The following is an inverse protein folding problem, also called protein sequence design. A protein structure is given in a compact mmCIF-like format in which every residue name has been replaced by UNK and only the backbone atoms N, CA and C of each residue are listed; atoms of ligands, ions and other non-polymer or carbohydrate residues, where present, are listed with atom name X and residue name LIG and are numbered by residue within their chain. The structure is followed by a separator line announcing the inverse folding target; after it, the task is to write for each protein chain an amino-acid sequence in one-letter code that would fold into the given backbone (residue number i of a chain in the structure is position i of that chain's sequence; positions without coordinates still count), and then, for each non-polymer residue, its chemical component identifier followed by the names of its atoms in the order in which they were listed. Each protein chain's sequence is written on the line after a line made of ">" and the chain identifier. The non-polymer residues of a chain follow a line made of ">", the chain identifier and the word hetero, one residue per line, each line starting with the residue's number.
data_IF_876283743002
#
_entry.id   IF_876283743002
#
_cell.length_a   1.000
_cell.length_b   1.000
_cell.length_c   1.000
_cell.angle_alpha   90.00
_cell.angle_beta   90.00
_cell.angle_gamma   90.00
#
_symmetry.space_group_name_H-M   'P 1'
#
loop_
_entity.id
_entity.type
_entity.pdbx_description
1 polymer ?
#
# COMPACT_ATOMS: atom_id res chain seq x y z
N UNK A 1 -13.74 64.19 -29.08
CA UNK A 1 -15.35 63.39 -28.29
C UNK A 1 -15.15 64.35 -27.07
N UNK A 2 -16.73 64.69 -26.90
CA UNK A 2 -17.35 65.05 -25.45
C UNK A 2 -17.00 64.30 -24.70
N UNK A 3 -16.29 64.63 -23.14
CA UNK A 3 -16.24 63.55 -22.03
C UNK A 3 -17.93 63.03 -21.86
N UNK A 4 -19.05 63.97 -22.49
CA UNK A 4 -20.11 62.51 -22.36
C UNK A 4 -20.44 62.03 -23.38
N UNK A 5 -20.20 62.08 -24.73
CA UNK A 5 -19.92 60.90 -25.41
C UNK A 5 -19.18 59.75 -25.13
N UNK A 6 -17.91 60.04 -24.63
CA UNK A 6 -17.17 58.87 -23.74
C UNK A 6 -17.82 57.99 -22.92
N UNK A 7 -18.62 59.02 -21.78
CA UNK A 7 -19.34 58.35 -20.66
C UNK A 7 -20.72 57.50 -21.68
N UNK A 8 -21.21 58.19 -22.66
CA UNK A 8 -22.16 57.05 -23.26
C UNK A 8 -21.49 55.77 -24.16
N UNK A 9 -20.76 55.93 -24.67
CA UNK A 9 -20.18 54.79 -25.08
C UNK A 9 -19.87 53.66 -24.31
N UNK A 10 -19.20 53.86 -23.66
CA UNK A 10 -18.56 53.12 -22.50
C UNK A 10 -19.84 52.14 -21.86
N UNK A 11 -21.18 52.92 -21.17
CA UNK A 11 -22.10 52.15 -20.88
C UNK A 11 -22.84 51.87 -22.03
N UNK A 12 -22.88 51.56 -23.06
CA UNK A 12 -23.42 50.99 -24.30
C UNK A 12 -22.56 49.52 -24.77
N UNK A 13 -21.37 49.86 -24.79
CA UNK A 13 -19.96 48.84 -24.11
C UNK A 13 -20.41 47.72 -23.18
N UNK A 14 -20.96 48.27 -22.58
CA UNK A 14 -21.23 47.45 -20.80
C UNK A 14 -22.47 46.74 -21.36
N UNK A 15 -23.80 47.42 -21.63
CA UNK A 15 -24.98 46.58 -21.88
C UNK A 15 -25.00 46.00 -23.16
N UNK A 16 -23.95 45.80 -24.27
CA UNK A 16 -23.64 44.79 -25.14
C UNK A 16 -22.99 43.71 -24.50
N UNK A 17 -21.65 44.05 -23.95
CA UNK A 17 -20.76 43.09 -23.25
C UNK A 17 -21.36 42.24 -22.60
N UNK A 18 -21.90 43.09 -21.56
CA UNK A 18 -22.49 42.15 -20.33
C UNK A 18 -24.05 41.85 -20.49
N UNK A 19 -24.69 42.26 -21.25
CA UNK A 19 -25.99 41.19 -22.20
C UNK A 19 -25.39 40.05 -23.00
N UNK A 20 -24.52 40.25 -23.88
CA UNK A 20 -24.26 38.90 -24.45
C UNK A 20 -23.28 37.76 -23.05
N UNK A 21 -22.44 38.32 -22.38
CA UNK A 21 -22.17 37.89 -21.45
C UNK A 21 -22.70 36.61 -20.79
N UNK A 22 -24.09 37.65 -20.02
CA UNK A 22 -25.36 37.32 -19.39
C UNK A 22 -26.31 36.27 -20.20
N UNK A 23 -26.48 36.56 -21.57
CA UNK A 23 -27.05 35.95 -22.32
C UNK A 23 -26.53 34.44 -22.68
N UNK A 24 -24.83 34.67 -22.78
CA UNK A 24 -24.23 33.40 -22.75
C UNK A 24 -24.39 32.19 -21.70
N UNK A 25 -24.35 33.17 -20.52
CA UNK A 25 -24.24 32.67 -19.19
C UNK A 25 -25.64 31.95 -19.02
N UNK A 26 -26.72 32.71 -19.63
CA UNK A 26 -28.16 32.00 -19.40
C UNK A 26 -28.46 30.85 -20.60
N UNK A 27 -28.01 31.18 -21.69
CA UNK A 27 -27.90 30.19 -23.18
C UNK A 27 -27.64 29.16 -22.49
N UNK A 28 -25.95 28.91 -22.74
CA UNK A 28 -25.53 27.62 -22.16
C UNK A 28 -24.58 27.74 -20.55
N UNK A 29 -26.35 28.16 -19.93
CA UNK A 29 -26.36 26.82 -18.49
C UNK A 29 -26.05 25.56 -19.00
N UNK A 30 -25.66 25.00 -18.27
CA UNK A 30 -25.52 23.35 -18.76
C UNK A 30 -26.92 22.80 -18.55
N UNK A 31 -27.68 23.08 -18.79
CA UNK A 31 -28.99 22.17 -18.88
C UNK A 31 -28.99 20.76 -18.98
N UNK A 32 -27.92 20.57 -19.99
CA UNK A 32 -27.34 19.11 -20.03
C UNK A 32 -26.78 18.43 -19.13
N UNK A 33 -25.97 18.84 -18.63
CA UNK A 33 -25.46 17.90 -16.81
C UNK A 33 -26.47 17.42 -16.02
N UNK A 34 -27.21 18.27 -15.69
CA UNK A 34 -28.80 18.38 -14.77
C UNK A 34 -29.75 16.59 -16.02
N UNK A 35 -29.47 17.27 -16.88
CA UNK A 35 -30.56 15.94 -17.80
C UNK A 35 -29.74 14.69 -18.22
N UNK A 36 -28.64 14.71 -18.04
CA UNK A 36 -28.16 13.55 -19.00
C UNK A 36 -27.96 12.68 -17.27
N UNK A 37 -27.94 13.29 -16.37
CA UNK A 37 -27.87 12.38 -14.64
C UNK A 37 -29.43 12.18 -14.57
N UNK A 38 -30.69 12.71 -15.26
CA UNK A 38 -31.71 12.15 -14.95
C UNK A 38 -32.18 11.10 -15.85
N UNK A 39 -31.31 10.73 -16.78
CA UNK A 39 -31.98 9.73 -17.36
C UNK A 39 -31.66 8.29 -16.89
N UNK A 40 -32.90 7.52 -16.58
CA UNK A 40 -33.00 6.68 -15.52
C UNK A 40 -32.49 5.04 -16.55
N UNK A 41 -31.60 4.95 -17.49
CA UNK A 41 -31.34 4.07 -18.06
C UNK A 41 -29.51 3.99 -18.24
N UNK A 42 -29.02 5.07 -18.18
CA UNK A 42 -27.65 5.16 -18.12
C UNK A 42 -26.62 4.97 -16.84
N UNK A 43 -26.62 3.93 -16.59
CA UNK A 43 -25.76 3.78 -15.42
C UNK A 43 -24.41 4.39 -16.20
N UNK A 44 -23.71 6.01 -15.48
CA UNK A 44 -22.45 6.22 -15.40
C UNK A 44 -21.39 4.80 -14.80
N UNK A 45 -20.46 4.38 -15.64
CA UNK A 45 -19.44 3.33 -15.19
C UNK A 45 -18.10 4.55 -15.68
N UNK A 46 -17.19 4.28 -14.55
CA UNK A 46 -16.16 5.50 -14.31
C UNK A 46 -15.24 4.71 -15.17
N UNK A 47 -14.47 5.39 -15.84
CA UNK A 47 -13.30 4.39 -17.01
C UNK A 47 -12.64 4.30 -15.90
N UNK A 48 -12.04 4.61 -15.00
CA UNK A 48 -10.99 3.55 -14.45
C UNK A 48 -11.16 1.69 -13.89
N UNK A 49 -13.10 1.70 -13.79
CA UNK A 49 -13.85 0.21 -14.05
C UNK A 49 -13.69 -0.47 -14.98
N UNK A 50 -13.35 -0.39 -16.18
CA UNK A 50 -13.05 -0.72 -17.20
C UNK A 50 -11.18 -0.74 -16.93
N UNK A 51 -10.65 -0.25 -17.16
CA UNK A 51 -9.20 -0.20 -16.96
C UNK A 51 -8.68 -1.28 -15.91
N UNK A 52 -9.76 -0.97 -14.68
CA UNK A 52 -9.29 -2.13 -13.66
C UNK A 52 -9.45 -3.75 -14.17
N UNK A 53 -10.74 -3.94 -15.29
CA UNK A 53 -10.94 -4.77 -15.39
C UNK A 53 -9.82 -5.15 -16.66
N UNK A 54 -9.41 -4.25 -17.73
CA UNK A 54 -8.51 -4.64 -18.83
C UNK A 54 -7.10 -5.11 -18.11
N UNK A 55 -6.83 -4.55 -16.98
CA UNK A 55 -5.69 -5.19 -16.05
C UNK A 55 -5.09 -6.34 -15.34
N UNK A 56 -6.45 -6.09 -15.02
CA UNK A 56 -6.82 -8.30 -14.42
C UNK A 56 -6.89 -9.15 -15.62
N UNK A 57 -7.20 -8.75 -16.93
CA UNK A 57 -7.28 -9.75 -18.24
C UNK A 57 -5.86 -9.35 -18.49
N UNK A 58 -5.14 -8.75 -18.42
CA UNK A 58 -3.51 -8.65 -19.05
C UNK A 58 -2.95 -8.78 -17.68
N UNK A 59 -3.02 -9.35 -16.34
CA UNK A 59 -1.98 -10.47 -15.61
C UNK A 59 -2.80 -11.60 -15.54
N UNK A 60 -4.16 -11.98 -16.01
CA UNK A 60 -4.73 -13.22 -16.15
C UNK A 60 -3.76 -14.17 -17.76
N UNK A 61 -2.98 -13.26 -18.13
CA UNK A 61 -2.76 -13.31 -19.72
C UNK A 61 -1.03 -13.63 -19.33
N UNK A 62 -0.97 -13.04 -18.24
CA UNK A 62 0.68 -13.15 -17.70
C UNK A 62 1.43 -11.79 -17.99
N UNK A 63 0.69 -10.99 -18.84
CA UNK A 63 1.43 -9.64 -19.50
C UNK A 63 1.48 -8.56 -18.27
N UNK A 64 2.45 -8.75 -17.40
CA UNK A 64 2.52 -7.96 -16.14
C UNK A 64 2.96 -6.53 -16.64
N UNK A 65 3.71 -6.68 -17.78
CA UNK A 65 4.36 -5.08 -17.76
C UNK A 65 2.81 -4.04 -18.65
N UNK A 66 2.16 -4.66 -19.07
CA UNK A 66 0.88 -3.93 -19.79
C UNK A 66 -0.30 -3.58 -18.78
N UNK A 67 0.02 -5.10 -17.75
CA UNK A 67 -0.89 -4.55 -16.67
C UNK A 67 -0.67 -3.12 -16.05
N UNK A 68 0.88 -3.22 -15.61
CA UNK A 68 1.62 -1.92 -14.54
C UNK A 68 0.81 -0.77 -15.84
N UNK A 69 1.16 -0.99 -17.23
CA UNK A 69 0.87 0.32 -17.81
C UNK A 69 0.05 0.86 -17.78
N UNK A 70 -1.52 -0.03 -17.83
CA UNK A 70 -2.86 0.32 -17.90
C UNK A 70 -3.20 0.89 -15.63
N UNK A 71 -2.81 0.23 -14.99
CA UNK A 71 -3.10 0.44 -13.56
C UNK A 71 -2.11 1.95 -13.60
N UNK A 72 -0.67 2.14 -13.57
CA UNK A 72 0.05 2.95 -13.45
C UNK A 72 -1.07 4.67 -14.27
N UNK A 73 -1.23 4.03 -15.30
CA UNK A 73 -2.20 5.30 -16.16
C UNK A 73 -3.80 5.57 -15.26
N UNK A 74 -4.41 4.58 -14.87
CA UNK A 74 -5.36 4.97 -14.41
C UNK A 74 -5.52 5.65 -13.52
N UNK A 75 -4.11 5.29 -12.03
CA UNK A 75 -4.36 6.01 -10.99
C UNK A 75 -3.50 7.68 -11.03
N UNK A 76 -2.81 7.64 -12.06
CA UNK A 76 -2.18 9.36 -12.18
C UNK A 76 -3.35 9.96 -13.30
N UNK A 77 -4.11 9.50 -13.72
CA UNK A 77 -5.34 9.91 -14.43
C UNK A 77 -6.35 10.57 -13.80
N UNK A 78 -6.47 9.61 -13.08
CA UNK A 78 -8.27 9.77 -12.36
C UNK A 78 -8.08 8.88 -10.63
N UNK A 79 -7.27 10.12 -9.78
CA UNK A 79 -6.56 9.24 -8.73
C UNK A 79 -7.94 8.95 -7.62
N UNK A 80 -8.59 9.86 -7.65
CA UNK A 80 -9.67 9.86 -7.21
C UNK A 80 -11.01 9.12 -8.20
N UNK A 81 -11.29 7.84 -8.00
CA UNK A 81 -12.06 6.57 -8.45
C UNK A 81 -12.83 5.82 -7.11
N UNK A 82 -13.73 5.21 -7.87
CA UNK A 82 -14.60 4.13 -6.87
C UNK A 82 -13.70 2.94 -6.59
N UNK A 83 -12.80 2.63 -7.75
CA UNK A 83 -11.95 1.29 -7.78
C UNK A 83 -10.71 1.67 -7.33
N UNK A 84 -10.57 3.17 -7.04
CA UNK A 84 -9.08 3.20 -6.58
C UNK A 84 -8.05 2.28 -5.63
N UNK A 85 -8.86 1.32 -4.64
CA UNK A 85 -8.49 0.87 -3.76
C UNK A 85 -7.75 -0.53 -4.69
N UNK A 86 -8.93 -1.23 -4.99
CA UNK A 86 -8.35 -2.47 -6.07
C UNK A 86 -7.83 -2.46 -6.98
N UNK A 87 -7.33 -0.95 -7.44
CA UNK A 87 -6.33 -0.73 -8.80
C UNK A 87 -4.97 -0.14 -7.80
N UNK A 88 -4.72 -0.28 -6.56
CA UNK A 88 -3.59 0.08 -5.89
C UNK A 88 -3.34 -1.16 -5.75
N UNK A 89 -4.02 -1.78 -5.07
CA UNK A 89 -3.82 -3.43 -4.75
C UNK A 89 -3.48 -4.72 -5.58
N UNK A 90 -4.02 -4.38 -7.00
CA UNK A 90 -3.82 -4.95 -7.84
C UNK A 90 -2.52 -4.42 -8.54
N UNK A 91 -2.00 -3.08 -8.66
CA UNK A 91 -0.77 -2.22 -8.85
C UNK A 91 0.42 -3.06 -8.14
N UNK A 92 0.24 -3.49 -6.81
CA UNK A 92 1.04 -3.79 -6.03
C UNK A 92 1.69 -5.47 -6.04
N UNK A 93 0.29 -5.92 -6.46
CA UNK A 93 0.30 -7.20 -6.79
C UNK A 93 1.49 -7.71 -8.30
N UNK A 94 1.06 -6.94 -8.86
CA UNK A 94 1.44 -7.05 -10.26
C UNK A 94 3.60 -6.46 -10.10
N UNK A 95 3.50 -5.28 -9.33
CA UNK A 95 4.99 -4.91 -8.67
C UNK A 95 5.61 -5.85 -8.32
N UNK A 96 5.10 -6.46 -7.14
CA UNK A 96 5.69 -8.00 -6.62
C UNK A 96 5.86 -8.75 -7.43
N UNK A 97 4.94 -8.99 -8.29
CA UNK A 97 5.52 -10.32 -9.09
C UNK A 97 6.88 -9.75 -9.94
N UNK A 98 6.66 -8.61 -10.64
CA UNK A 98 7.33 -8.05 -11.74
C UNK A 98 9.28 -7.66 -10.74
N UNK A 99 9.45 -7.70 -9.18
CA UNK A 99 10.42 -7.16 -8.48
C UNK A 99 11.08 -8.95 -7.87
N UNK A 100 10.34 -9.50 -7.76
CA UNK A 100 10.54 -10.46 -7.86
C UNK A 100 10.74 -11.95 -8.90
N UNK A 101 10.36 -11.11 -10.04
CA UNK A 101 11.19 -12.57 -11.44
C UNK A 101 12.15 -12.18 -11.23
N UNK A 102 12.48 -13.79 -11.75
CA UNK A 102 14.17 -13.93 -12.25
C UNK A 102 14.73 -12.61 -13.64
N UNK A 103 13.65 -11.87 -14.02
CA UNK A 103 14.35 -10.70 -14.93
C UNK A 103 15.27 -9.29 -14.69
N UNK A 104 16.08 -9.42 -15.17
CA UNK A 104 16.89 -8.01 -14.81
C UNK A 104 15.98 -6.84 -14.64
N UNK A 105 16.10 -6.45 -14.00
CA UNK A 105 15.81 -4.67 -13.70
C UNK A 105 16.72 -3.65 -12.71
N UNK A 106 16.00 -2.37 -13.15
CA UNK A 106 17.17 -1.22 -12.21
C UNK A 106 17.18 -1.39 -10.69
N UNK A 107 16.32 -2.38 -10.20
CA UNK A 107 16.37 -2.83 -8.66
C UNK A 107 17.00 -4.36 -8.39
N UNK A 108 17.64 -4.55 -9.09
CA UNK A 108 18.70 -5.89 -9.03
C UNK A 108 19.72 -5.76 -9.95
N UNK A 109 21.35 -6.13 -9.02
CA UNK A 109 22.16 -6.14 -9.34
C UNK A 109 22.78 -7.19 -9.71
N UNK A 110 23.25 -8.09 -11.14
CA UNK A 110 23.59 -9.05 -11.67
C UNK A 110 25.65 -8.95 -10.31
N UNK A 111 25.19 -10.07 -9.83
CA UNK A 111 26.38 -10.75 -9.36
C UNK A 111 26.71 -12.24 -9.87
N UNK A 112 28.37 -12.17 -9.66
CA UNK A 112 29.06 -13.35 -10.06
C UNK A 112 29.64 -13.80 -8.59
N UNK A 113 29.10 -14.70 -8.06
CA UNK A 113 29.81 -15.71 -6.54
C UNK A 113 31.03 -15.42 -6.82
N UNK A 114 31.49 -15.26 -5.77
CA UNK A 114 33.15 -15.33 -5.49
C UNK A 114 33.60 -16.26 -4.38
N UNK A 115 34.58 -17.15 -4.03
CA UNK A 115 35.03 -18.20 -3.69
C UNK A 115 34.95 -17.66 -2.02
N UNK A 116 34.34 -18.32 -1.38
CA UNK A 116 33.53 -17.80 0.04
C UNK A 116 32.65 -17.15 0.33
N UNK A 117 31.70 -17.03 -1.15
CA UNK A 117 30.55 -15.97 -0.10
C UNK A 117 29.75 -16.69 -0.06
N UNK A 118 28.96 -16.34 0.65
CA UNK A 118 27.37 -16.94 1.53
C UNK A 118 26.58 -15.74 0.74
N UNK A 119 25.39 -16.61 1.03
CA UNK A 119 24.25 -15.58 0.87
C UNK A 119 23.36 -14.19 1.65
N UNK A 120 24.31 -14.36 2.62
CA UNK A 120 24.14 -13.35 3.87
C UNK A 120 25.03 -12.46 3.78
N UNK A 121 26.33 -12.98 3.23
CA UNK A 121 27.53 -11.64 2.89
C UNK A 121 27.15 -11.12 1.62
N UNK A 122 26.84 -11.81 0.92
CA UNK A 122 26.40 -10.70 -0.69
C UNK A 122 25.19 -9.91 -0.18
N UNK A 123 24.14 -10.49 0.37
CA UNK A 123 23.32 -9.41 1.00
C UNK A 123 23.65 -8.43 1.73
N UNK A 124 23.98 -8.76 2.67
CA UNK A 124 24.50 -7.31 3.45
C UNK A 124 25.37 -6.42 2.55
N UNK A 125 26.25 -6.49 1.55
CA UNK A 125 27.00 -5.92 0.92
C UNK A 125 25.82 -5.23 -0.31
N UNK A 126 25.09 -6.18 -0.69
CA UNK A 126 24.41 -5.07 -1.45
C UNK A 126 23.04 -4.52 -0.92
N UNK A 127 22.75 -4.40 0.11
CA UNK A 127 21.72 -3.65 0.92
C UNK A 127 20.52 -4.29 0.49
N UNK A 128 20.44 -6.01 0.55
CA UNK A 128 19.66 -7.26 0.51
C UNK A 128 18.88 -8.46 1.57
N UNK A 129 18.27 -9.20 1.27
CA UNK A 129 18.52 -10.15 1.96
C UNK A 129 18.51 -11.53 1.48
N UNK A 130 18.96 -12.56 2.59
CA UNK A 130 19.19 -14.01 1.76
C UNK A 130 18.09 -14.49 1.06
N UNK A 131 16.71 -14.52 1.37
CA UNK A 131 15.75 -14.97 1.34
C UNK A 131 15.16 -14.21 0.02
N UNK A 132 15.31 -12.54 -0.03
CA UNK A 132 15.18 -11.87 -1.16
C UNK A 132 15.89 -12.51 -2.33
N UNK A 133 16.89 -12.62 -1.92
CA UNK A 133 17.81 -13.43 -2.99
C UNK A 133 17.40 -14.51 -3.57
N UNK A 134 17.24 -15.50 -2.53
CA UNK A 134 16.66 -16.96 -2.93
C UNK A 134 15.51 -16.64 -3.56
N UNK A 135 14.65 -15.82 -3.54
CA UNK A 135 12.94 -15.93 -4.06
C UNK A 135 13.31 -15.51 -5.46
N UNK A 136 13.75 -14.42 -5.85
CA UNK A 136 14.25 -13.75 -7.22
C UNK A 136 15.20 -14.86 -8.22
N UNK A 137 16.06 -15.73 -7.76
CA UNK A 137 16.98 -16.58 -7.92
C UNK A 137 16.10 -18.23 -8.21
N UNK A 138 14.84 -18.18 -7.51
CA UNK A 138 14.38 -19.96 -7.22
C UNK A 138 15.55 -20.95 -6.89
N UNK A 139 16.01 -20.19 -5.73
CA UNK A 139 17.18 -20.89 -5.19
C UNK A 139 15.81 -21.70 -3.58
N UNK A 140 16.48 -22.80 -3.92
CA UNK A 140 15.22 -23.93 -2.39
C UNK A 140 16.46 -24.23 -1.61
N UNK A 141 17.49 -23.42 -1.51
CA UNK A 141 18.83 -23.55 -0.41
C UNK A 141 19.29 -22.50 -0.32
N UNK A 142 20.27 -22.20 0.72
CA UNK A 142 21.15 -20.86 0.79
C UNK A 142 22.57 -21.62 0.33
N UNK A 143 22.66 -22.84 0.04
CA UNK A 143 24.17 -22.75 -0.81
C UNK A 143 24.37 -22.46 -2.26
N UNK A 144 25.02 -21.82 -2.58
CA UNK A 144 25.55 -21.51 -3.88
C UNK A 144 27.44 -21.72 -4.13
N UNK A 145 27.48 -21.87 -5.08
CA UNK A 145 28.75 -22.14 -5.94
C UNK A 145 29.63 -20.57 -6.28
N UNK A 146 30.82 -20.49 -5.83
CA UNK A 146 31.65 -19.93 -6.74
C UNK A 146 31.46 -19.86 -8.61
N UNK A 147 31.14 -18.79 -8.71
CA UNK A 147 31.06 -18.54 -10.53
C UNK A 147 29.36 -18.90 -11.08
N UNK A 148 28.58 -18.70 -9.78
CA UNK A 148 26.92 -18.83 -10.37
C UNK A 148 26.95 -16.99 -10.26
N UNK A 149 25.56 -16.58 -11.58
CA UNK A 149 24.76 -15.86 -11.63
C UNK A 149 23.83 -15.65 -10.60
N UNK A 150 23.78 -14.44 -9.79
CA UNK A 150 22.62 -14.05 -9.07
C UNK A 150 22.16 -12.46 -9.50
N UNK A 151 21.06 -12.48 -9.57
CA UNK A 151 20.03 -11.47 -9.13
C UNK A 151 20.17 -11.28 -8.00
N UNK A 152 20.66 -9.61 -7.69
CA UNK A 152 20.48 -9.56 -6.18
C UNK A 152 19.67 -8.38 -6.04
N UNK A 153 18.50 -8.27 -5.56
CA UNK A 153 17.14 -7.86 -5.51
C UNK A 153 17.56 -6.41 -4.23
N UNK A 154 18.05 -4.97 -4.49
CA UNK A 154 18.22 -3.89 -3.28
C UNK A 154 16.35 -3.50 -2.39
N UNK A 155 16.61 -3.79 -1.82
CA UNK A 155 15.37 -3.26 -0.10
C UNK A 155 15.66 -2.12 0.30
N UNK A 156 15.42 -1.42 -0.46
CA UNK A 156 15.24 0.41 -0.56
C UNK A 156 13.86 0.71 0.28
N UNK A 157 13.11 0.11 0.77
CA UNK A 157 11.90 0.16 0.98
C UNK A 157 11.38 1.23 2.21
N UNK A 158 10.67 1.87 2.16
CA UNK A 158 10.39 2.27 3.98
C UNK A 158 8.96 1.87 3.73
N UNK A 159 7.81 1.70 5.46
CA UNK A 159 7.15 1.00 5.18
C UNK A 159 6.06 2.77 6.04
N UNK A 160 4.63 2.62 5.59
CA UNK A 160 3.70 3.36 6.12
C UNK A 160 2.17 2.67 6.60
N UNK A 161 2.43 2.70 8.30
CA UNK A 161 1.08 1.83 8.94
C UNK A 161 -0.27 2.88 9.01
N UNK A 162 -0.85 2.72 7.82
CA UNK A 162 -1.94 4.03 7.97
C UNK A 162 -3.18 3.31 8.44
N UNK A 163 -3.27 3.62 9.61
CA UNK A 163 -4.58 2.88 10.33
C UNK A 163 -5.59 3.42 10.55
N UNK A 164 -5.80 4.86 10.21
CA UNK A 164 -7.13 5.70 9.90
C UNK A 164 -7.48 4.92 8.59
N UNK A 165 -6.95 3.92 7.56
CA UNK A 165 -7.19 3.71 6.49
C UNK A 165 -7.12 1.74 6.61
N UNK A 166 -7.07 1.90 7.70
CA UNK A 166 -6.78 0.17 7.84
C UNK A 166 -5.48 -0.46 6.16
N UNK A 167 -4.28 0.36 6.28
CA UNK A 167 -3.69 -0.22 5.11
C UNK A 167 -1.89 0.14 5.75
N UNK A 168 -1.32 -1.03 5.34
CA UNK A 168 -0.18 -0.95 5.83
C UNK A 168 0.28 -0.85 4.38
N UNK A 169 1.20 0.22 3.79
CA UNK A 169 1.88 0.40 2.52
C UNK A 169 3.35 0.53 2.30
N UNK A 170 3.86 -0.38 1.08
CA UNK A 170 5.30 -0.09 1.24
C UNK A 170 5.69 1.20 -0.42
N UNK A 171 6.35 1.41 0.32
CA UNK A 171 7.08 3.06 -0.61
C UNK A 171 8.49 2.65 -1.23
N UNK A 172 8.91 3.21 -2.12
CA UNK A 172 10.10 3.33 -2.45
C UNK A 172 10.67 4.79 -2.79
N UNK A 173 12.34 5.15 -3.54
CA UNK A 173 12.15 6.07 -3.90
C UNK A 173 11.24 6.60 -4.92
N UNK A 174 10.79 6.20 -5.86
CA UNK A 174 10.01 6.46 -6.92
C UNK A 174 8.13 6.95 -6.40
N UNK A 175 8.19 6.22 -5.02
CA UNK A 175 6.70 6.68 -4.24
C UNK A 175 6.03 5.25 -3.81
N UNK A 176 4.82 4.93 -4.06
CA UNK A 176 3.98 3.80 -3.89
C UNK A 176 4.53 2.93 -4.52
N UNK A 177 4.53 1.71 -3.73
CA UNK A 177 5.34 0.34 -4.19
C UNK A 177 4.15 -0.85 -4.64
N UNK A 178 3.65 -1.31 -3.20
CA UNK A 178 2.28 -1.70 -2.81
C UNK A 178 2.03 -1.72 -1.42
N UNK A 179 0.22 -2.36 -1.56
CA UNK A 179 -0.29 -2.37 -0.05
C UNK A 179 -0.97 -3.38 0.48
N UNK A 180 -1.15 -3.77 1.49
CA UNK A 180 -1.65 -4.78 2.13
C UNK A 180 -3.37 -4.28 3.66
N UNK A 181 -4.09 -5.10 3.64
CA UNK A 181 -5.00 -4.67 4.31
C UNK A 181 -4.54 -5.23 5.96
N UNK A 182 -4.66 -4.30 6.52
CA UNK A 182 -4.58 -4.57 8.56
C UNK A 182 -5.87 -4.89 8.57
N UNK A 183 -5.79 -6.38 9.63
CA UNK A 183 -7.02 -7.17 9.57
C UNK A 183 -7.63 -6.32 11.03
N UNK A 184 -6.42 -6.09 12.16
CA UNK A 184 -7.11 -5.22 13.60
C UNK A 184 -5.28 -4.89 14.20
N UNK A 185 -6.12 -3.50 14.98
CA UNK A 185 -4.75 -3.59 15.75
C UNK A 185 -5.03 -2.89 17.05
N UNK A 186 -4.19 -3.35 17.87
CA UNK A 186 -4.63 -3.17 19.56
C UNK A 186 -3.41 -2.58 20.02
N UNK A 187 -2.93 -1.27 19.83
CA UNK A 187 -1.82 -0.21 20.62
C UNK A 187 -1.77 -0.25 21.94
N UNK A 188 -0.64 0.15 22.23
CA UNK A 188 -0.24 0.95 23.36
C UNK A 188 -0.92 2.01 23.62
N UNK A 189 -1.98 2.64 24.56
CA UNK A 189 -2.44 4.22 24.92
C UNK A 189 -1.33 5.19 24.31
N UNK A 190 -1.76 6.34 23.53
CA UNK A 190 -0.75 6.98 23.03
C UNK A 190 -1.47 8.53 22.07
N UNK A 191 -1.00 9.52 22.97
CA UNK A 191 -1.55 11.23 22.36
C UNK A 191 -1.19 11.34 20.60
N UNK A 192 -0.16 10.35 20.51
CA UNK A 192 0.82 11.05 19.02
C UNK A 192 -0.13 10.78 17.67
N UNK A 193 -0.23 11.83 17.13
CA UNK A 193 -0.40 11.55 15.55
C UNK A 193 -0.29 10.54 14.78
N UNK A 194 0.95 10.34 15.08
CA UNK A 194 2.07 10.20 14.16
C UNK A 194 3.29 9.06 15.04
N UNK A 195 4.31 8.21 14.77
CA UNK A 195 5.27 7.44 15.09
C UNK A 195 6.20 7.31 14.13
N UNK A 196 7.74 7.73 13.81
CA UNK A 196 8.32 7.44 13.24
C UNK A 196 9.06 6.37 14.16
N UNK A 197 9.68 5.36 13.27
CA UNK A 197 10.36 4.21 14.05
C UNK A 197 11.28 3.26 12.74
N UNK A 198 11.51 2.22 13.11
CA UNK A 198 12.12 1.42 12.20
C UNK A 198 11.98 -0.14 12.32
N UNK A 199 12.20 -0.80 12.10
CA UNK A 199 12.33 -2.49 11.80
C UNK A 199 13.37 -3.10 12.45
N UNK A 200 12.76 -3.46 13.90
CA UNK A 200 13.95 -4.50 14.47
C UNK A 200 14.25 -5.35 14.55
N UNK A 201 13.42 -6.55 14.14
CA UNK A 201 13.68 -7.59 14.09
C UNK A 201 13.02 -8.61 12.92
N UNK A 202 12.79 -9.33 12.22
CA UNK A 202 11.94 -10.32 11.51
C UNK A 202 12.31 -11.58 12.01
N UNK A 203 11.34 -12.24 12.85
CA UNK A 203 10.80 -13.44 13.18
C UNK A 203 10.01 -14.23 12.67
N UNK A 204 10.03 -15.53 12.99
CA UNK A 204 8.66 -16.76 12.78
C UNK A 204 8.83 -17.40 14.29
N UNK A 205 7.39 -17.16 14.71
CA UNK A 205 6.59 -18.15 16.25
C UNK A 205 6.13 -19.08 15.87
N UNK A 206 5.97 -20.28 16.72
CA UNK A 206 5.52 -21.71 16.42
C UNK A 206 5.09 -21.74 17.92
N UNK A 207 3.63 -22.19 18.53
CA UNK A 207 3.65 -22.74 19.63
C UNK A 207 4.23 -21.42 20.63
N UNK A 208 3.98 -20.45 20.46
CA UNK A 208 4.54 -19.24 21.26
C UNK A 208 5.74 -18.95 21.79
N UNK A 209 6.51 -19.86 20.52
CA UNK A 209 7.93 -19.27 20.87
C UNK A 209 8.53 -18.62 19.65
N UNK A 210 9.40 -18.15 19.63
CA UNK A 210 10.33 -17.89 18.63
C UNK A 210 11.43 -18.64 18.02
N UNK A 211 10.80 -19.51 16.22
CA UNK A 211 11.91 -20.30 16.00
C UNK A 211 13.38 -19.65 15.87
N UNK A 212 14.12 -19.66 15.79
CA UNK A 212 15.21 -19.52 15.26
C UNK A 212 15.39 -19.60 13.27
N UNK A 213 16.18 -18.33 13.28
CA UNK A 213 15.85 -18.29 11.59
C UNK A 213 16.99 -19.46 10.75
N UNK A 214 16.90 -20.78 10.90
CA UNK A 214 17.05 -21.57 10.12
C UNK A 214 16.84 -21.56 8.84
N UNK A 215 17.40 -21.62 8.05
CA UNK A 215 17.45 -21.35 6.49
C UNK A 215 16.32 -21.48 5.44
N UNK A 216 15.22 -21.98 5.82
CA UNK A 216 13.77 -22.20 4.95
C UNK A 216 12.89 -21.73 5.71
N UNK A 217 12.17 -20.59 4.54
CA UNK A 217 10.74 -20.84 4.59
C UNK A 217 10.03 -22.05 5.16
N UNK A 218 9.66 -21.46 7.10
CA UNK A 218 8.79 -22.38 7.82
C UNK A 218 7.55 -22.28 7.44
N UNK A 219 7.44 -23.13 6.60
CA UNK A 219 5.93 -22.40 5.75
C UNK A 219 4.91 -22.57 6.91
N UNK A 220 4.71 -23.40 8.08
CA UNK A 220 3.98 -23.28 9.03
C UNK A 220 3.94 -22.36 10.49
N UNK A 221 5.23 -22.15 10.56
CA UNK A 221 5.50 -20.71 11.38
C UNK A 221 4.70 -19.57 10.65
N UNK A 222 4.57 -18.65 11.95
CA UNK A 222 3.77 -17.45 12.22
C UNK A 222 4.66 -16.15 11.87
N UNK A 223 4.81 -15.28 10.65
CA UNK A 223 6.04 -14.60 10.33
C UNK A 223 4.98 -13.33 11.45
N UNK A 224 6.68 -12.62 12.03
CA UNK A 224 6.18 -11.08 12.89
C UNK A 224 7.26 -10.74 12.37
N UNK A 225 6.88 -9.24 12.75
CA UNK A 225 7.91 -7.61 12.47
C UNK A 225 8.04 -7.27 13.34
N UNK A 226 9.02 -7.15 14.68
CA UNK A 226 8.81 -5.96 15.62
C UNK A 226 9.46 -4.27 15.35
N UNK A 227 9.16 -3.75 15.84
CA UNK A 227 9.72 -2.33 15.48
C UNK A 227 10.23 -2.04 16.75
N UNK A 228 11.18 -0.97 16.60
CA UNK A 228 11.71 -0.49 17.42
C UNK A 228 11.20 0.17 18.75
N UNK A 229 10.11 0.64 18.12
CA UNK A 229 9.11 1.40 19.28
C UNK A 229 8.71 -0.01 20.39
N UNK A 230 8.48 0.45 21.61
CA UNK A 230 8.16 -0.75 22.30
C UNK A 230 6.51 -0.56 22.47
N UNK A 231 6.35 -2.05 22.08
CA UNK A 231 4.19 -2.51 22.12
C UNK A 231 4.05 -2.30 20.76
N UNK A 232 4.98 -2.14 19.83
CA UNK A 232 4.39 -2.11 18.48
C UNK A 232 4.92 -3.34 17.52
N UNK A 233 4.39 -4.47 17.26
CA UNK A 233 4.57 -5.82 16.83
C UNK A 233 3.42 -6.01 15.16
N UNK A 234 4.24 -5.88 14.53
CA UNK A 234 3.25 -6.58 12.98
C UNK A 234 3.24 -8.35 13.49
N UNK A 235 2.12 -9.05 13.44
CA UNK A 235 2.02 -10.23 12.87
C UNK A 235 0.71 -10.88 12.45
N UNK A 236 1.04 -12.11 11.99
CA UNK A 236 0.22 -13.15 10.98
C UNK A 236 -0.94 -13.62 12.24
N UNK A 237 -1.83 -13.56 11.30
CA UNK A 237 -3.08 -14.23 11.53
C UNK A 237 -3.53 -15.16 10.48
N UNK A 238 -4.31 -16.36 10.69
CA UNK A 238 -4.31 -17.03 9.66
C UNK A 238 -6.52 -16.48 8.90
N UNK A 239 -6.72 -17.26 8.64
CA UNK A 239 -8.03 -17.50 7.52
C UNK A 239 -9.48 -17.40 8.70
N UNK A 240 -9.23 -16.61 9.74
CA UNK A 240 -10.26 -16.40 10.26
C UNK A 240 -11.45 -16.43 9.06
N UNK A 241 -12.60 -17.67 9.25
CA UNK A 241 -13.65 -17.63 8.73
C UNK A 241 -14.46 -16.30 9.03
N UNK A 242 -14.76 -15.45 8.60
CA UNK A 242 -15.58 -14.37 8.02
C UNK A 242 -16.84 -14.71 9.05
N UNK A 243 -17.14 -14.70 10.65
CA UNK A 243 -18.45 -14.66 10.87
C UNK A 243 -18.12 -13.76 12.35
N UNK A 244 -18.53 -12.53 12.75
CA UNK A 244 -19.50 -12.11 13.34
C UNK A 244 -18.35 -10.82 13.83
N UNK A 245 -18.81 -9.51 13.76
CA UNK A 245 -18.74 -8.35 14.25
C UNK A 245 -17.41 -7.43 14.53
N UNK A 246 -17.90 -6.28 13.69
CA UNK A 246 -17.22 -5.17 13.60
C UNK A 246 -17.83 -4.57 15.18
N UNK A 247 -17.17 -5.16 16.13
CA UNK A 247 -17.43 -3.91 17.96
C UNK A 247 -16.11 -3.92 18.75
N UNK A 248 -16.32 -2.88 18.29
CA UNK A 248 -15.19 -2.20 19.59
C UNK A 248 -15.89 -2.99 20.78
N UNK A 249 -15.46 -4.15 21.06
CA UNK A 249 -15.69 -4.38 22.63
C UNK A 249 -15.29 -3.91 23.71
N UNK A 250 -16.45 -3.20 24.59
CA UNK A 250 -15.95 -2.89 25.68
C UNK A 250 -16.70 -4.17 26.69
N UNK A 251 -15.00 -4.18 27.50
CA UNK A 251 -15.01 -5.44 28.09
C UNK A 251 -16.04 -5.34 29.28
N UNK A 252 -16.73 -5.93 29.49
CA UNK A 252 -17.59 -7.15 30.68
C UNK A 252 -16.83 -8.17 30.48
N UNK A 253 -16.27 -8.05 31.85
CA UNK A 253 -15.34 -9.74 32.80
C UNK A 253 -16.49 -10.90 32.68
N UNK A 254 -15.58 -12.02 33.27
CA UNK A 254 -16.15 -13.19 33.35
C UNK A 254 -16.64 -14.10 32.33
N UNK A 255 -15.47 -15.31 31.43
CA UNK A 255 -15.48 -16.64 31.88
C UNK A 255 -14.31 -17.11 31.29
N UNK A 256 -13.57 -17.99 32.09
CA UNK A 256 -12.61 -19.16 31.34
C UNK A 256 -12.76 -19.88 30.25
N UNK A 257 -12.54 -19.47 29.40
CA UNK A 257 -12.20 -20.73 27.96
C UNK A 257 -10.84 -21.15 27.56
N UNK A 258 -10.85 -21.99 27.57
CA UNK A 258 -9.86 -23.37 26.85
C UNK A 258 -9.13 -22.45 25.84
N UNK A 259 -7.64 -22.18 26.72
CA UNK A 259 -6.65 -21.40 25.67
C UNK A 259 -6.47 -22.14 24.48
N UNK A 260 -6.99 -22.12 23.07
CA UNK A 260 -7.05 -22.70 21.91
C UNK A 260 -5.17 -22.23 21.20
N UNK A 261 -4.58 -23.43 20.80
CA UNK A 261 -3.44 -23.59 20.37
C UNK A 261 -2.57 -22.59 19.37
N UNK A 262 -4.00 -22.01 18.63
CA UNK A 262 -3.75 -20.95 18.30
C UNK A 262 -4.08 -19.59 17.86
N UNK A 263 -4.13 -18.76 19.89
CA UNK A 263 -3.95 -18.23 20.31
C UNK A 263 -2.01 -17.74 20.92
N UNK A 264 -1.97 -18.84 20.93
CA UNK A 264 0.05 -19.24 21.55
C UNK A 264 1.07 -18.11 20.75
N UNK A 265 0.39 -17.62 19.40
CA UNK A 265 1.40 -17.38 18.72
C UNK A 265 0.92 -15.25 19.43
N UNK A 266 -0.31 -15.15 19.11
CA UNK A 266 -1.03 -13.89 19.75
C UNK A 266 -0.10 -12.88 20.57
N UNK A 267 0.52 -11.76 20.24
CA UNK A 267 1.02 -10.71 21.25
C UNK A 267 -0.19 -9.95 21.85
N UNK A 268 0.03 -9.33 23.04
CA UNK A 268 -1.02 -8.74 23.97
C UNK A 268 -1.28 -7.76 23.11
N UNK A 269 -0.17 -6.80 22.88
CA UNK A 269 -0.80 -5.70 21.82
C UNK A 269 0.43 -6.16 20.48
N UNK A 270 -0.29 -5.55 19.35
CA UNK A 270 -0.15 -5.42 18.25
C UNK A 270 -0.53 -4.59 17.05
N UNK A 271 -0.27 -5.35 15.63
CA UNK A 271 -1.08 -5.04 14.51
C UNK A 271 -1.09 -6.37 13.83
N UNK A 272 -2.69 -7.16 13.79
CA UNK A 272 -2.75 -8.15 13.44
C UNK A 272 -2.88 -7.94 11.44
N UNK A 273 -2.07 -8.91 10.80
CA UNK A 273 -2.64 -8.78 9.11
C UNK A 273 -2.77 -10.48 8.88
N UNK A 274 -2.69 -10.69 7.69
CA UNK A 274 -2.66 -12.00 6.97
C UNK A 274 -1.16 -12.37 7.36
N UNK A 275 -1.18 -13.97 7.37
CA UNK A 275 0.23 -14.53 7.27
C UNK A 275 0.80 -14.48 6.12
N UNK A 276 0.14 -14.56 4.80
CA UNK A 276 0.35 -14.20 3.57
C UNK A 276 1.01 -13.04 3.59
N UNK A 277 0.36 -12.22 3.94
CA UNK A 277 0.69 -10.26 3.41
C UNK A 277 2.10 -9.90 4.82
N UNK A 278 2.19 -10.77 5.65
CA UNK A 278 3.40 -10.23 6.36
C UNK A 278 4.53 -10.89 5.90
N UNK A 279 4.47 -12.46 5.38
CA UNK A 279 5.19 -12.93 4.89
C UNK A 279 6.08 -12.52 3.43
N UNK A 280 5.28 -11.59 2.56
CA UNK A 280 5.63 -10.87 1.83
C UNK A 280 6.27 -9.81 2.15
N UNK A 281 5.72 -9.05 3.07
CA UNK A 281 6.15 -8.03 3.93
C UNK A 281 7.71 -8.36 4.26
N UNK A 282 8.15 -9.14 4.97
CA UNK A 282 8.91 -9.63 5.56
C UNK A 282 9.95 -9.86 4.27
N UNK A 283 9.50 -10.38 3.18
CA UNK A 283 10.74 -10.21 2.16
C UNK A 283 11.33 -8.94 1.59
N UNK A 284 10.26 -7.73 1.62
CA UNK A 284 10.41 -6.56 1.11
C UNK A 284 11.18 -5.74 2.05
N UNK A 285 11.09 -6.02 3.37
CA UNK A 285 11.98 -5.04 4.33
C UNK A 285 13.12 -5.66 5.01
N UNK A 286 14.45 -5.00 5.68
CA UNK A 286 14.99 -5.28 6.34
C UNK A 286 15.08 -4.89 7.82
N UNK A 287 15.98 -5.00 8.48
CA UNK A 287 16.42 -4.69 9.80
C UNK A 287 17.25 -3.15 9.76
N UNK A 288 16.09 -2.06 10.19
CA UNK A 288 16.34 -0.68 10.10
C UNK A 288 15.63 -0.22 9.03
N UNK A 289 15.12 -0.92 8.26
CA UNK A 289 13.75 -0.44 7.08
C UNK A 289 13.24 1.23 7.78
N UNK A 290 13.10 2.15 7.40
CA UNK A 290 12.37 2.84 8.15
C UNK A 290 10.51 2.70 8.08
N UNK A 291 10.03 2.91 9.17
CA UNK A 291 8.32 2.95 9.39
C UNK A 291 7.67 4.07 9.84
N UNK A 292 6.92 4.28 9.05
CA UNK A 292 5.61 5.62 9.85
C UNK A 292 5.07 4.93 10.32
N UNK A 293 4.21 5.58 11.32
CA UNK A 293 2.43 4.57 11.79
C UNK A 293 1.77 5.72 11.98
N UNK A 294 0.55 6.18 10.94
CA UNK A 294 -0.31 7.19 11.58
C UNK A 294 -1.48 6.28 12.47
N UNK A 295 -1.22 6.90 13.34
CA UNK A 295 -2.58 6.41 14.32
C UNK A 295 -3.63 7.25 14.13
N UNK A 296 -3.64 8.66 13.77
CA UNK A 296 -5.09 9.38 13.60
C UNK A 296 -4.82 10.24 12.60
N UNK A 297 -6.01 10.62 11.79
CA UNK A 297 -5.69 11.25 10.48
C UNK A 297 -5.39 12.89 11.21
N UNK A 298 -4.90 13.80 10.32
CA UNK A 298 -4.75 15.15 11.10
C UNK A 298 -5.83 16.02 10.94
N UNK A 299 -6.03 16.34 11.67
CA UNK A 299 -6.88 17.36 11.96
C UNK A 299 -6.33 18.56 10.92
N UNK A 300 -6.86 18.87 9.97
CA UNK A 300 -6.74 20.42 9.03
C UNK A 300 -7.14 20.89 10.20
N UNK A 301 -5.81 22.31 9.88
CA UNK A 301 -5.91 23.62 10.55
C UNK A 301 -7.53 24.16 10.70
N UNK A 302 -8.02 24.02 11.89
CA UNK A 302 -9.26 24.48 11.85
C UNK A 302 -9.58 25.78 10.92
N UNK A 303 -10.02 26.11 10.14
CA UNK A 303 -10.80 27.29 9.04
C UNK A 303 -10.92 28.06 10.06
N UNK A 304 -10.96 28.47 10.46
CA UNK A 304 -11.37 29.81 11.86
C UNK A 304 -12.89 30.02 10.78
N UNK A 305 -13.96 29.42 11.74
CA UNK A 305 -15.75 30.23 11.23
C UNK A 305 -15.31 31.63 12.34
N UNK A 306 -14.91 32.80 10.92
CA UNK A 306 -15.30 33.89 11.54
C UNK A 306 -16.93 34.34 11.48
N UNK A 307 -17.58 34.50 12.79
CA UNK A 307 -19.41 34.91 13.10
C UNK A 307 -18.97 35.87 12.30
#
# INVERSE_FOLDING_TARGET
>A
MSFWQKCVVVLLAIAIFGGAGYFAHVAFRPVELARLQSIPWVKYVHPNVKRLKQAQDSVREGKLNEAREILVKALVLEPKSPVTRELRDLLGNVDTQIFFSKEPSPRKTEYIVNQGDALSSIARKLDSSAEAIMRVNNLDSTLIRPGEKLLVPRLDFAITIDLPNNRLVVHDNRGFFTQYPIVSAQLPPTRRSEIETKVATKSFWQNGKALQADHGMQKEATPRIDLEHAGYVLYGVGEERQASTSEIAVTTDDNEQTMDSRDANRPGQGIAMMKEDIADIALLIRKGTPVTIILKQSEAPDGKRSE
#
